data_IF_651019597555
#
_entry.id   IF_651019597555
#
_cell.length_a   1.000
_cell.length_b   1.000
_cell.length_c   1.000
_cell.angle_alpha   90.00
_cell.angle_beta   90.00
_cell.angle_gamma   90.00
#
_symmetry.space_group_name_H-M   'P 1'
#
loop_
_entity.id
_entity.type
_entity.pdbx_description
1 polymer ?
#
# COMPACT_ATOMS: atom_id res chain seq x y z
N UNK A 1 10.90 -27.81 3.21
CA UNK A 1 10.12 -28.60 1.87
C UNK A 1 9.49 -27.01 1.26
N UNK A 2 10.14 -26.69 0.04
CA UNK A 2 8.97 -25.60 -0.64
C UNK A 2 7.86 -26.05 -1.38
N UNK A 3 6.84 -25.76 -1.08
CA UNK A 3 5.69 -26.76 -2.15
C UNK A 3 5.82 -26.20 -3.29
N UNK A 4 5.58 -26.99 -4.80
CA UNK A 4 5.67 -27.17 -6.18
C UNK A 4 4.35 -25.75 -6.54
N UNK A 5 4.55 -24.83 -7.37
CA UNK A 5 3.50 -24.12 -7.88
C UNK A 5 2.50 -24.30 -8.15
N UNK A 6 2.08 -24.96 -8.40
CA UNK A 6 0.62 -25.88 -8.75
C UNK A 6 0.05 -26.13 -7.41
N UNK A 7 0.56 -26.95 -6.37
CA UNK A 7 0.04 -26.76 -5.09
C UNK A 7 -0.25 -25.66 -4.36
N UNK A 8 0.50 -24.93 -4.36
CA UNK A 8 0.44 -23.22 -3.96
C UNK A 8 -0.71 -22.61 -4.87
N UNK A 9 -0.31 -22.57 -5.79
CA UNK A 9 -1.89 -22.18 -6.24
C UNK A 9 -3.12 -22.54 -6.57
N UNK A 10 -3.07 -23.82 -6.15
CA UNK A 10 -4.00 -24.70 -5.92
C UNK A 10 -4.77 -24.66 -4.13
N UNK A 11 -3.99 -24.15 -3.40
CA UNK A 11 -3.88 -24.13 -2.29
C UNK A 11 -4.82 -22.40 -2.31
N UNK A 12 -4.23 -21.28 -2.72
CA UNK A 12 -5.11 -20.62 -2.77
C UNK A 12 -6.01 -19.77 -4.30
N UNK A 13 -6.20 -20.98 -4.47
CA UNK A 13 -7.97 -21.05 -5.25
C UNK A 13 -7.68 -20.37 -7.35
N UNK A 14 -6.45 -20.30 -7.22
CA UNK A 14 -5.76 -19.72 -8.49
C UNK A 14 -5.95 -20.61 -9.43
N UNK A 15 -6.75 -20.11 -10.17
CA UNK A 15 -7.15 -20.93 -11.52
C UNK A 15 -6.01 -21.08 -12.65
N UNK A 16 -5.57 -22.37 -12.76
CA UNK A 16 -4.62 -22.70 -14.29
C UNK A 16 -5.19 -21.24 -15.66
N UNK A 17 -3.94 -20.69 -16.11
CA UNK A 17 -4.58 -19.58 -17.13
C UNK A 17 -4.93 -20.42 -18.86
N UNK A 18 -6.26 -20.04 -18.95
CA UNK A 18 -6.92 -20.61 -19.85
C UNK A 18 -6.61 -20.13 -21.34
N UNK A 19 -6.25 -19.01 -21.11
CA UNK A 19 -5.57 -17.78 -22.21
C UNK A 19 -4.24 -18.00 -22.86
N UNK A 20 -4.61 -17.67 -24.02
CA UNK A 20 -3.40 -17.24 -24.88
C UNK A 20 -2.74 -16.11 -24.73
N UNK A 21 -1.71 -16.37 -24.28
CA UNK A 21 0.14 -15.41 -23.57
C UNK A 21 0.25 -14.52 -24.91
N UNK A 22 0.10 -13.13 -24.40
CA UNK A 22 0.31 -12.22 -25.65
C UNK A 22 2.10 -11.94 -25.62
N UNK A 23 3.01 -12.23 -26.69
CA UNK A 23 4.15 -12.51 -26.86
C UNK A 23 5.22 -11.50 -26.80
N UNK A 24 4.39 -10.16 -26.95
CA UNK A 24 4.81 -8.53 -25.54
C UNK A 24 4.80 -8.41 -24.78
N UNK A 25 3.92 -9.26 -23.98
CA UNK A 25 4.30 -8.94 -22.79
C UNK A 25 4.82 -10.33 -21.70
N UNK A 26 5.36 -11.19 -22.66
CA UNK A 26 5.89 -12.35 -22.26
C UNK A 26 7.53 -11.76 -22.28
N UNK A 27 7.90 -10.84 -23.47
CA UNK A 27 9.35 -10.38 -23.51
C UNK A 27 9.76 -9.15 -22.36
N UNK A 28 8.95 -8.62 -21.58
CA UNK A 28 8.64 -8.08 -20.76
C UNK A 28 8.99 -8.31 -18.80
N UNK A 29 8.55 -9.47 -19.12
CA UNK A 29 8.29 -10.51 -17.73
C UNK A 29 9.56 -10.41 -17.17
N UNK A 30 11.01 -10.16 -17.24
CA UNK A 30 12.14 -10.00 -16.27
C UNK A 30 11.85 -8.62 -15.59
N UNK A 31 11.08 -7.48 -16.19
CA UNK A 31 10.65 -6.16 -15.52
C UNK A 31 9.49 -6.36 -14.15
N UNK A 32 8.92 -7.09 -14.79
CA UNK A 32 8.19 -7.55 -13.82
C UNK A 32 8.19 -8.29 -12.34
N UNK A 33 9.34 -9.78 -13.05
CA UNK A 33 9.93 -9.96 -11.82
C UNK A 33 10.82 -9.53 -11.00
N UNK A 34 11.61 -8.59 -11.75
CA UNK A 34 12.51 -7.66 -11.27
C UNK A 34 11.35 -6.46 -9.71
N UNK A 35 10.75 -5.98 -10.36
CA UNK A 35 9.98 -5.15 -9.40
C UNK A 35 9.21 -5.97 -8.47
N UNK A 36 8.42 -7.24 -8.39
CA UNK A 36 8.17 -8.44 -7.61
C UNK A 36 9.31 -8.71 -7.00
N UNK A 37 10.41 -9.04 -6.96
CA UNK A 37 11.26 -9.06 -6.18
C UNK A 37 11.84 -8.23 -4.91
N UNK A 38 11.93 -6.89 -5.79
CA UNK A 38 12.45 -5.81 -5.40
C UNK A 38 11.43 -5.16 -4.27
N UNK A 39 9.63 -5.43 -4.38
CA UNK A 39 8.63 -5.08 -3.31
C UNK A 39 9.18 -6.59 -1.98
N UNK A 40 9.30 -7.79 -2.49
CA UNK A 40 9.43 -8.94 -1.44
C UNK A 40 10.21 -8.93 -0.80
N UNK A 41 11.48 -8.38 -1.11
CA UNK A 41 12.56 -7.46 -0.17
C UNK A 41 12.40 -6.81 0.29
N UNK A 42 11.81 -5.55 -0.30
CA UNK A 42 11.97 -4.19 0.43
C UNK A 42 10.62 -2.97 0.82
N UNK A 43 9.34 -3.65 0.69
CA UNK A 43 8.50 -3.56 1.38
C UNK A 43 8.04 -3.62 2.74
N UNK A 44 8.67 -4.18 3.48
CA UNK A 44 8.45 -4.12 4.64
C UNK A 44 9.34 -3.02 5.60
N UNK A 45 10.54 -2.95 4.78
CA UNK A 45 11.87 -1.76 5.25
C UNK A 45 10.97 -0.65 4.79
N UNK A 46 10.65 -0.30 3.69
CA UNK A 46 9.61 0.80 3.23
C UNK A 46 8.25 0.84 4.21
N UNK A 47 7.37 -0.19 4.10
CA UNK A 47 6.35 0.31 5.50
C UNK A 47 6.65 0.85 6.84
N UNK A 48 7.94 0.09 7.51
CA UNK A 48 8.71 0.64 8.55
C UNK A 48 8.48 1.83 8.43
N UNK A 49 9.87 3.01 7.64
CA UNK A 49 10.13 4.12 7.20
C UNK A 49 9.03 4.95 6.92
N UNK A 50 7.48 4.45 6.56
CA UNK A 50 6.45 5.12 6.22
C UNK A 50 5.78 5.11 7.59
N UNK A 51 5.86 4.70 8.50
CA UNK A 51 5.29 4.05 9.88
C UNK A 51 5.96 5.19 10.64
N UNK A 52 7.20 5.39 10.59
CA UNK A 52 7.96 5.84 11.66
C UNK A 52 7.83 7.57 11.04
N UNK A 53 7.97 7.64 9.72
CA UNK A 53 7.39 9.27 9.74
C UNK A 53 6.01 9.83 9.91
N UNK A 54 4.91 9.05 9.67
CA UNK A 54 3.57 9.41 10.22
C UNK A 54 3.78 9.09 11.73
N UNK A 55 4.61 8.35 12.45
CA UNK A 55 4.99 8.45 13.70
C UNK A 55 4.99 9.69 14.26
N UNK A 56 6.36 10.27 13.85
CA UNK A 56 6.95 11.40 14.36
C UNK A 56 6.33 12.50 13.63
N UNK A 57 5.50 13.25 12.66
CA UNK A 57 5.13 13.95 12.29
C UNK A 57 4.01 14.29 12.63
N UNK A 58 2.90 13.16 13.24
CA UNK A 58 1.23 13.17 13.25
C UNK A 58 1.48 12.19 14.85
N UNK A 59 1.55 11.21 15.49
CA UNK A 59 1.30 10.96 17.00
C UNK A 59 2.24 11.57 17.34
N UNK A 60 4.09 11.31 17.38
CA UNK A 60 4.41 12.40 18.46
C UNK A 60 4.06 13.75 18.98
N UNK A 61 4.18 14.36 18.07
CA UNK A 61 3.76 15.59 18.41
C UNK A 61 2.12 16.13 19.45
N UNK A 62 1.59 15.13 18.66
CA UNK A 62 0.10 14.62 19.61
C UNK A 62 0.32 14.47 21.09
N UNK A 63 1.57 13.62 21.51
CA UNK A 63 1.79 13.00 22.67
C UNK A 63 2.78 14.11 23.27
N UNK A 64 3.67 14.58 22.68
CA UNK A 64 4.86 15.35 23.29
C UNK A 64 5.03 16.69 22.65
N UNK A 65 5.04 17.54 24.10
CA UNK A 65 4.98 19.25 24.35
C UNK A 65 6.20 19.84 23.28
N UNK A 66 7.37 18.99 23.91
CA UNK A 66 8.72 19.35 23.46
C UNK A 66 8.93 19.15 21.80
N UNK A 67 8.38 17.56 21.65
CA UNK A 67 8.09 17.53 19.79
C UNK A 67 7.35 18.30 19.39
N UNK A 68 6.62 18.88 19.51
CA UNK A 68 5.54 19.88 19.45
C UNK A 68 6.34 20.77 18.75
N UNK A 69 6.91 21.43 19.55
CA UNK A 69 7.73 22.75 19.43
C UNK A 69 8.46 22.69 18.30
N UNK A 70 8.82 21.49 17.96
CA UNK A 70 10.20 21.16 16.48
C UNK A 70 9.21 20.93 15.39
N UNK A 71 8.12 20.07 15.62
CA UNK A 71 7.20 20.19 14.10
C UNK A 71 6.75 21.54 13.79
N UNK A 72 5.90 22.62 14.70
CA UNK A 72 5.38 23.76 14.77
C UNK A 72 6.32 24.80 13.89
N UNK A 73 7.79 24.62 14.28
CA UNK A 73 8.81 25.46 13.91
C UNK A 73 9.20 25.27 12.06
N UNK A 74 8.57 23.96 11.76
CA UNK A 74 8.31 23.50 10.55
C UNK A 74 7.81 23.26 9.40
N UNK A 75 7.55 24.88 8.59
CA UNK A 75 6.31 24.91 7.92
C UNK A 75 5.37 23.74 7.51
N UNK A 76 6.29 22.63 6.45
CA UNK A 76 5.63 21.65 5.88
C UNK A 76 5.29 20.39 6.88
N UNK A 77 5.67 20.41 8.06
CA UNK A 77 5.92 19.11 9.13
C UNK A 77 4.93 20.13 9.60
N UNK A 78 4.42 21.14 10.15
CA UNK A 78 3.38 21.30 10.89
C UNK A 78 2.06 21.46 10.03
N UNK A 79 2.02 21.51 8.70
CA UNK A 79 0.70 21.57 8.04
C UNK A 79 0.45 20.17 8.12
N UNK A 80 1.02 19.21 7.91
CA UNK A 80 0.76 17.57 8.35
C UNK A 80 0.15 17.53 9.40
N UNK A 81 0.63 17.95 10.36
CA UNK A 81 0.51 17.43 11.73
C UNK A 81 -0.90 18.12 12.02
N UNK A 82 -0.87 19.61 11.70
CA UNK A 82 -2.09 20.00 11.47
C UNK A 82 -3.42 19.21 10.81
N UNK A 83 -3.16 18.93 9.52
CA UNK A 83 -4.29 18.42 9.28
C UNK A 83 -4.63 17.01 9.37
N UNK A 84 -3.87 16.40 10.15
CA UNK A 84 -3.89 14.99 10.47
C UNK A 84 -4.24 15.12 11.74
N UNK A 85 -3.81 16.18 12.58
CA UNK A 85 -4.95 16.11 14.41
C UNK A 85 -6.10 16.69 14.00
N UNK A 86 -6.48 17.38 13.19
CA UNK A 86 -7.48 17.94 12.66
C UNK A 86 -8.27 17.14 12.28
N UNK A 87 -8.15 16.34 11.43
CA UNK A 87 -8.81 15.14 10.74
C UNK A 87 -9.61 16.11 9.14
N UNK A 88 -8.59 16.93 8.68
CA UNK A 88 -9.03 18.03 8.07
C UNK A 88 -7.98 18.41 6.60
N UNK A 89 -8.01 18.87 6.18
CA UNK A 89 -7.17 19.11 4.58
C UNK A 89 -6.90 18.12 3.68
N UNK A 90 -5.17 17.70 3.89
CA UNK A 90 -4.61 16.32 3.70
C UNK A 90 -5.59 15.24 4.25
N UNK A 91 -5.44 15.04 5.33
CA UNK A 91 -5.89 14.16 6.35
C UNK A 91 -7.40 13.42 5.17
N UNK A 92 -8.39 14.64 5.02
CA UNK A 92 -8.99 14.02 4.66
C UNK A 92 -9.19 13.64 2.94
N UNK A 93 -8.51 14.69 2.05
CA UNK A 93 -7.87 14.63 1.06
C UNK A 93 -7.46 12.98 0.89
N UNK A 94 -6.47 12.87 1.43
CA UNK A 94 -5.88 11.22 1.76
C UNK A 94 -7.12 10.14 1.53
N UNK A 95 -7.81 10.39 2.89
CA UNK A 95 -8.83 8.85 3.24
C UNK A 95 -9.59 8.78 1.78
N UNK A 96 -10.54 9.92 0.92
CA UNK A 96 -10.71 9.47 -0.47
C UNK A 96 -10.25 9.01 -1.14
N UNK A 97 -8.59 9.62 -1.33
CA UNK A 97 -7.87 8.70 -2.40
C UNK A 97 -7.84 7.01 -2.01
N UNK A 98 -7.74 7.28 -0.48
CA UNK A 98 -7.70 5.67 -0.67
C UNK A 98 -9.07 5.04 -0.67
N UNK A 99 -9.99 5.47 -0.13
CA UNK A 99 -11.52 4.97 -1.00
C UNK A 99 -11.33 4.78 -2.49
N UNK A 100 -11.26 5.83 -3.10
CA UNK A 100 -10.72 5.63 -4.66
C UNK A 100 -9.79 4.44 -5.22
N UNK A 101 -8.67 4.13 -4.44
CA UNK A 101 -7.66 3.09 -4.43
C UNK A 101 -8.27 1.71 -4.45
N UNK A 102 -8.73 1.84 -3.24
CA UNK A 102 -9.77 0.39 -3.03
C UNK A 102 -11.10 -0.01 -3.90
N UNK A 103 -11.52 1.05 -4.55
CA UNK A 103 -12.69 1.04 -5.39
C UNK A 103 -12.09 0.43 -6.87
N UNK A 104 -11.06 1.32 -7.21
CA UNK A 104 -10.54 0.89 -8.51
C UNK A 104 -9.87 -0.43 -8.72
N UNK A 105 -9.13 -1.08 -7.54
CA UNK A 105 -8.28 -2.16 -7.24
C UNK A 105 -9.56 -2.78 -6.90
N UNK A 106 -10.92 -2.92 -6.87
CA UNK A 106 -11.78 -4.14 -6.30
C UNK A 106 -12.11 -4.28 -7.81
N UNK A 107 -12.59 -3.24 -8.37
CA UNK A 107 -12.62 -3.02 -9.95
C UNK A 107 -11.72 -3.94 -11.27
N UNK A 108 -10.65 -3.90 -10.78
CA UNK A 108 -9.20 -4.74 -11.26
C UNK A 108 -9.17 -6.16 -11.00
N UNK A 109 -9.50 -6.43 -9.70
CA UNK A 109 -9.36 -7.57 -9.52
C UNK A 109 -9.68 -8.68 -10.44
N UNK A 110 -10.20 -8.65 -11.15
CA UNK A 110 -10.58 -10.19 -12.11
C UNK A 110 -9.62 -9.95 -13.32
N UNK A 111 -8.55 -9.04 -13.30
CA UNK A 111 -7.80 -8.56 -14.53
C UNK A 111 -6.19 -8.79 -14.08
N UNK A 112 -6.35 -9.08 -12.68
CA UNK A 112 -4.84 -9.68 -12.04
C UNK A 112 -4.26 -11.74 -12.30
N UNK A 113 -3.20 -11.63 -12.71
CA UNK A 113 -3.19 -13.17 -12.78
C UNK A 113 -2.78 -13.71 -11.69
N UNK A 114 -3.33 -13.39 -10.21
CA UNK A 114 -3.93 -13.95 -9.19
C UNK A 114 -5.24 -14.33 -9.02
N UNK A 115 -6.50 -13.44 -9.82
CA UNK A 115 -7.74 -13.11 -9.44
C UNK A 115 -8.04 -12.67 -8.33
N UNK A 116 -8.98 -13.05 -7.19
CA UNK A 116 -9.27 -12.35 -6.23
C UNK A 116 -8.70 -13.02 -4.85
N UNK A 117 -7.24 -13.82 -5.51
CA UNK A 117 -6.17 -14.14 -4.15
C UNK A 117 -5.54 -12.81 -3.26
N UNK A 118 -6.04 -12.48 -3.29
CA UNK A 118 -6.23 -10.44 -2.79
C UNK A 118 -5.24 -10.14 -1.86
N UNK A 119 -4.21 -11.30 -0.80
CA UNK A 119 -3.78 -11.12 0.06
C UNK A 119 -2.49 -11.69 0.20
N UNK A 120 -1.88 -11.86 -1.33
CA UNK A 120 -1.02 -12.67 -1.59
C UNK A 120 0.45 -11.70 -1.56
N UNK A 121 1.47 -11.92 -0.55
CA UNK A 121 2.59 -11.23 -0.69
C UNK A 121 3.18 -11.39 -1.72
N UNK A 122 4.33 -10.43 -2.22
CA UNK A 122 5.19 -10.46 -3.24
C UNK A 122 5.95 -11.32 -3.76
N UNK A 123 6.36 -12.34 -1.78
CA UNK A 123 6.93 -13.23 -2.40
C UNK A 123 6.29 -14.41 -3.20
N UNK A 124 4.66 -14.61 -2.38
CA UNK A 124 3.68 -15.62 -3.03
C UNK A 124 3.53 -15.21 -4.36
N UNK A 125 4.02 -14.26 -4.71
CA UNK A 125 3.67 -13.79 -6.25
C UNK A 125 4.43 -14.69 -7.08
N UNK A 126 5.89 -14.50 -6.47
CA UNK A 126 7.10 -14.64 -7.05
C UNK A 126 6.86 -16.84 -7.32
N UNK A 127 6.59 -17.41 -5.85
CA UNK A 127 6.56 -18.90 -6.00
C UNK A 127 6.00 -19.13 -6.55
N UNK A 128 4.56 -18.44 -6.98
CA UNK A 128 3.58 -18.60 -8.12
C UNK A 128 3.65 -18.43 -8.97
N UNK A 129 5.05 -17.60 -9.53
CA UNK A 129 4.89 -17.12 -10.92
C UNK A 129 3.62 -16.31 -11.56
N UNK A 130 2.64 -15.67 -10.62
CA UNK A 130 1.51 -14.93 -11.06
C UNK A 130 1.93 -13.44 -11.69
N UNK A 131 2.84 -13.23 -12.68
CA UNK A 131 3.21 -12.75 -14.02
C UNK A 131 1.94 -12.45 -14.29
N UNK A 132 2.24 -11.24 -15.03
CA UNK A 132 0.99 -10.99 -16.68
C UNK A 132 1.35 -11.60 -17.63
N UNK A 133 0.16 -11.98 -18.44
CA UNK A 133 0.36 -12.83 -19.82
C UNK A 133 -0.37 -11.94 -20.62
N UNK A 134 -1.19 -11.28 -20.39
CA UNK A 134 -1.88 -10.26 -21.64
C UNK A 134 -1.74 -8.85 -20.94
N UNK A 135 -2.24 -7.97 -22.15
CA UNK A 135 -1.95 -6.35 -21.90
C UNK A 135 -3.07 -5.48 -20.69
N UNK A 136 -3.97 -6.50 -20.69
CA UNK A 136 -4.94 -6.23 -19.84
C UNK A 136 -4.37 -6.25 -18.20
N UNK A 137 -3.74 -7.87 -17.92
CA UNK A 137 -2.98 -8.03 -16.40
C UNK A 137 -1.85 -7.32 -16.83
N UNK A 138 -1.53 -6.90 -17.78
CA UNK A 138 -0.38 -5.76 -17.46
C UNK A 138 -0.30 -4.03 -16.89
N UNK A 139 -1.54 -4.19 -17.10
CA UNK A 139 -2.11 -2.65 -17.00
C UNK A 139 -2.82 -2.90 -15.46
N UNK A 140 -3.00 -4.17 -15.21
CA UNK A 140 -3.63 -4.38 -13.56
C UNK A 140 -2.23 -4.58 -13.05
N UNK A 141 -1.66 -4.99 -12.99
CA UNK A 141 -0.35 -5.35 -12.29
C UNK A 141 0.42 -3.95 -12.35
N UNK A 142 0.94 -3.23 -13.15
CA UNK A 142 1.45 -1.68 -12.76
C UNK A 142 0.37 -1.07 -11.99
N UNK A 143 -0.73 -0.65 -12.32
CA UNK A 143 -1.57 -0.24 -11.38
C UNK A 143 -1.50 -0.94 -10.06
N UNK A 144 -1.78 -1.77 -10.07
CA UNK A 144 -1.29 -2.45 -8.14
C UNK A 144 -0.47 -2.07 -7.56
N UNK A 145 0.89 -2.48 -8.41
CA UNK A 145 1.91 -1.73 -8.04
C UNK A 145 2.18 -0.41 -7.11
N UNK A 146 1.48 0.69 -8.10
CA UNK A 146 1.34 2.22 -7.69
C UNK A 146 0.68 2.12 -6.88
N UNK A 147 -0.47 1.72 -6.41
CA UNK A 147 -1.97 1.69 -5.95
C UNK A 147 -1.49 1.10 -4.49
N UNK A 148 -0.34 0.28 -4.29
CA UNK A 148 -0.36 -0.53 -3.34
C UNK A 148 1.09 0.43 -2.62
N UNK A 149 2.10 1.39 -3.40
CA UNK A 149 2.44 2.12 -3.02
C UNK A 149 2.17 3.03 -2.12
N UNK A 150 0.86 4.33 -3.14
CA UNK A 150 0.08 5.45 -2.41
C UNK A 150 -0.42 4.58 -1.22
N UNK A 151 -1.35 3.78 -1.56
CA UNK A 151 -1.94 3.39 -0.36
C UNK A 151 -1.25 2.76 0.71
N UNK A 152 -0.60 2.40 0.65
CA UNK A 152 0.33 1.74 2.00
C UNK A 152 0.42 3.23 2.84
N UNK A 153 1.07 4.18 2.01
CA UNK A 153 2.04 5.07 2.32
C UNK A 153 0.73 6.09 3.40
N UNK A 154 -0.51 5.86 2.30
CA UNK A 154 -1.73 7.08 2.68
C UNK A 154 -2.19 6.33 4.30
N UNK A 155 -2.53 5.25 4.19
CA UNK A 155 -3.50 4.04 5.25
C UNK A 155 -2.24 4.00 6.45
N UNK A 156 -0.84 4.05 6.68
CA UNK A 156 0.53 3.59 7.57
C UNK A 156 -0.10 5.46 8.60
N UNK A 157 -0.52 6.78 7.97
CA UNK A 157 -0.73 8.15 8.11
C UNK A 157 -2.43 8.37 9.11
N UNK A 158 -3.66 7.75 8.54
CA UNK A 158 -4.60 7.88 8.93
C UNK A 158 -4.98 7.45 9.89
N UNK A 159 -4.45 6.43 10.65
CA UNK A 159 -4.43 6.06 11.80
C UNK A 159 -3.92 6.97 13.14
N UNK A 160 -3.19 7.16 12.67
CA UNK A 160 -1.83 8.04 13.52
C UNK A 160 -2.64 9.48 13.56
N UNK A 161 -3.33 9.72 12.47
CA UNK A 161 -4.80 11.04 12.32
C UNK A 161 -5.41 11.00 13.65
N UNK A 162 -6.15 9.81 13.46
CA UNK A 162 -7.43 9.22 14.19
C UNK A 162 -6.37 9.59 15.51
N UNK A 163 -5.82 9.19 15.88
CA UNK A 163 -5.27 8.87 17.37
C UNK A 163 -5.01 10.28 18.15
N UNK A 164 -4.16 11.12 17.35
CA UNK A 164 -3.48 12.13 17.34
C UNK A 164 -4.90 13.36 17.27
N UNK A 165 -5.90 13.23 17.01
CA UNK A 165 -7.62 13.74 16.75
C UNK A 165 -7.79 13.58 18.41
N UNK A 166 -8.01 12.47 18.47
CA UNK A 166 -8.82 12.06 20.02
C UNK A 166 -8.17 12.46 21.24
N UNK A 167 -6.41 12.46 21.05
CA UNK A 167 -6.12 12.63 22.19
C UNK A 167 -5.74 14.41 22.01
N UNK A 168 -5.87 15.26 20.94
CA UNK A 168 -6.05 16.41 21.04
C UNK A 168 -7.17 17.14 21.59
N UNK A 169 -8.92 16.23 21.48
CA UNK A 169 -9.67 16.77 21.78
C UNK A 169 -9.86 16.61 23.72
N UNK A 170 -9.73 14.87 24.19
CA UNK A 170 -9.41 14.75 25.38
C UNK A 170 -8.98 15.87 26.12
N UNK A 171 -7.72 16.75 25.78
CA UNK A 171 -7.24 17.63 26.38
C UNK A 171 -7.69 19.19 26.48
N UNK A 172 -8.58 18.88 25.33
CA UNK A 172 -9.93 20.41 25.61
C UNK A 172 -10.88 19.92 26.60
N UNK A 173 -11.01 18.71 26.71
CA UNK A 173 -12.52 18.30 27.13
C UNK A 173 -12.25 18.31 28.75
N UNK A 174 -10.77 17.93 29.28
CA UNK A 174 -10.78 17.52 30.66
C UNK A 174 -9.56 18.67 31.10
#
# INVERSE_FOLDING_TARGET
>A
MVLPKDRLRKIHGIAEPLGSADPSVLARRKYHEMVATWLANKSYILQLLFVTIGFVNVLLPALSRPWRAVIESTFIAREIFHDYSTFSGLAIANLYILIALFLIRTLQIKSLPGGSAFALSYRNIIDMELFPRTPKEELAYWSEIVFGLAGTTIWLFIPFGVLAYFIKISRVLG
#
